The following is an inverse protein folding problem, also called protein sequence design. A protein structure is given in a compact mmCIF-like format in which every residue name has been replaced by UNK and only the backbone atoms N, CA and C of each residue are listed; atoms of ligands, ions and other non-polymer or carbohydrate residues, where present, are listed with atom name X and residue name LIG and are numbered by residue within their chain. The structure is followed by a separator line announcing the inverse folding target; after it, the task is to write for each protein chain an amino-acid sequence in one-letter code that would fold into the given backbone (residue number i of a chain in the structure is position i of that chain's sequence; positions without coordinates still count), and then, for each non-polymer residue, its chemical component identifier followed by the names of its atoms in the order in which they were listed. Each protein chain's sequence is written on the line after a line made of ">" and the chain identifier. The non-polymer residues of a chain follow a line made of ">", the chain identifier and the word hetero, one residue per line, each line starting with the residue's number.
data_IF_283877257985
#
_entry.id   IF_283877257985
#
_cell.length_a   1.000
_cell.length_b   1.000
_cell.length_c   1.000
_cell.angle_alpha   90.00
_cell.angle_beta   90.00
_cell.angle_gamma   90.00
#
_symmetry.space_group_name_H-M   'P 1'
#
loop_
_entity.id
_entity.type
_entity.pdbx_description
1 polymer ?
#
# COMPACT_ATOMS: atom_id res chain seq x y z
N UNK A 1 8.45 2.86 59.51
CA UNK A 1 8.69 3.55 58.18
C UNK A 1 7.35 3.59 57.31
N UNK A 2 7.15 4.15 56.21
CA UNK A 2 5.71 4.10 55.15
C UNK A 2 5.69 2.80 54.93
N UNK A 3 4.36 2.00 54.86
CA UNK A 3 3.60 0.68 54.22
C UNK A 3 3.59 0.94 52.63
N UNK A 4 4.49 1.68 51.99
CA UNK A 4 4.77 1.72 50.43
C UNK A 4 6.12 1.16 49.76
N UNK A 5 6.30 0.50 49.06
CA UNK A 5 7.75 0.01 48.58
C UNK A 5 7.36 0.70 46.55
N UNK A 6 8.77 1.56 47.15
CA UNK A 6 8.83 2.39 45.21
C UNK A 6 9.92 1.59 44.92
N UNK A 7 10.25 1.32 43.26
CA UNK A 7 11.09 0.63 42.92
C UNK A 7 11.05 0.67 41.52
N UNK A 8 12.36 0.97 40.36
CA UNK A 8 12.19 0.98 39.15
C UNK A 8 11.11 -0.56 38.68
N UNK A 9 11.08 -0.32 37.61
CA UNK A 9 10.33 -1.38 36.94
C UNK A 9 9.88 -1.63 35.55
N UNK A 10 9.29 -2.32 34.94
CA UNK A 10 8.59 -2.25 33.49
C UNK A 10 7.21 -2.44 33.15
N UNK A 11 6.69 -1.86 32.00
CA UNK A 11 5.45 -2.84 32.28
C UNK A 11 4.77 -4.12 32.16
N UNK A 12 5.95 -4.94 31.79
CA UNK A 12 6.22 -6.15 32.06
C UNK A 12 6.13 -7.02 33.15
N UNK A 13 6.64 -6.20 34.17
CA UNK A 13 7.41 -6.66 35.33
C UNK A 13 5.78 -6.33 36.43
N UNK A 14 5.46 -4.90 36.15
CA UNK A 14 3.95 -4.20 36.45
C UNK A 14 2.47 -5.69 36.41
N UNK A 15 2.52 -5.72 34.67
CA UNK A 15 1.30 -6.63 34.53
C UNK A 15 1.60 -7.88 34.81
N UNK A 16 2.83 -8.61 35.60
CA UNK A 16 3.20 -9.56 36.29
C UNK A 16 2.53 -9.80 37.76
N UNK A 17 3.12 -8.79 38.02
CA UNK A 17 2.40 -8.56 39.28
C UNK A 17 1.22 -8.49 39.84
N UNK A 18 0.60 -7.76 39.20
CA UNK A 18 -1.16 -7.63 38.67
C UNK A 18 -1.79 -9.12 38.58
N UNK A 19 -1.07 -9.96 37.86
CA UNK A 19 -1.73 -11.04 37.21
C UNK A 19 -1.20 -12.13 38.58
N UNK A 20 -0.51 -11.96 39.18
CA UNK A 20 -0.03 -12.78 40.59
C UNK A 20 -1.18 -12.30 41.84
N UNK A 21 -1.82 -11.28 41.64
CA UNK A 21 -2.65 -10.14 42.77
C UNK A 21 -3.87 -11.43 42.08
N UNK A 22 -4.58 -12.09 43.44
CA UNK A 22 -5.16 -12.78 43.33
C UNK A 22 -6.80 -12.17 43.47
N UNK A 23 -6.92 -11.44 41.91
CA UNK A 23 -8.11 -10.46 41.82
C UNK A 23 -9.13 -11.10 40.69
N UNK A 24 -10.17 -10.72 40.62
CA UNK A 24 -10.94 -10.54 39.64
C UNK A 24 -11.08 -9.56 38.65
N UNK A 25 -11.48 -9.66 37.30
CA UNK A 25 -10.97 -8.43 36.23
C UNK A 25 -12.52 -8.64 35.68
N UNK A 26 -12.56 -7.17 35.04
CA UNK A 26 -14.19 -7.22 34.73
C UNK A 26 -13.79 -7.09 32.89
N UNK A 27 -14.97 -7.95 32.07
CA UNK A 27 -14.74 -7.92 30.81
C UNK A 27 -15.09 -6.81 30.04
N UNK A 28 -14.62 -6.23 29.17
CA UNK A 28 -14.78 -5.63 27.97
C UNK A 28 -14.52 -5.86 26.39
N UNK A 29 -15.65 -5.95 25.53
CA UNK A 29 -15.63 -6.48 24.39
C UNK A 29 -15.54 -5.67 23.27
N UNK A 30 -15.95 -4.27 23.03
CA UNK A 30 -16.33 -3.26 21.95
C UNK A 30 -14.66 -2.60 22.05
N UNK A 31 -14.96 -1.61 21.11
CA UNK A 31 -13.56 -0.42 21.33
C UNK A 31 -13.59 0.83 22.50
N UNK A 32 -12.77 1.57 22.33
CA UNK A 32 -12.66 2.77 22.92
C UNK A 32 -12.66 4.31 21.86
N UNK A 33 -13.63 4.39 20.52
CA UNK A 33 -14.19 5.47 19.95
C UNK A 33 -15.63 5.92 19.90
N UNK A 34 -15.75 7.19 19.71
CA UNK A 34 -14.39 8.15 19.80
C UNK A 34 -14.06 8.46 20.64
N UNK A 35 -12.63 8.82 21.06
CA UNK A 35 -11.93 9.69 21.94
C UNK A 35 -12.51 11.03 21.94
N UNK A 36 -12.18 11.46 23.27
CA UNK A 36 -12.38 12.80 23.96
C UNK A 36 -11.74 12.89 24.95
N UNK A 37 -11.10 14.06 25.21
CA UNK A 37 -9.66 14.30 26.41
C UNK A 37 -10.58 15.58 27.32
N UNK A 38 -11.65 15.70 26.59
CA UNK A 38 -12.63 17.05 27.62
C UNK A 38 -14.34 17.17 26.96
N UNK A 39 -15.15 17.51 27.45
CA UNK A 39 -16.49 17.13 26.79
C UNK A 39 -16.75 18.13 25.63
N UNK A 40 -16.03 19.08 24.94
CA UNK A 40 -16.11 19.03 23.74
C UNK A 40 -14.79 19.35 22.74
N UNK A 41 -13.96 18.13 23.06
CA UNK A 41 -12.68 17.91 22.63
C UNK A 41 -12.77 16.16 21.87
N UNK A 42 -13.85 16.10 20.69
CA UNK A 42 -13.68 14.95 20.29
C UNK A 42 -12.61 14.71 18.94
N UNK A 43 -12.02 13.70 19.82
CA UNK A 43 -11.07 13.70 18.15
C UNK A 43 -11.11 12.65 16.55
N UNK A 44 -12.24 13.32 16.22
CA UNK A 44 -12.40 12.77 15.67
C UNK A 44 -12.44 13.43 13.82
N UNK A 45 -11.68 14.32 14.04
CA UNK A 45 -11.31 15.31 12.90
C UNK A 45 -10.13 15.04 11.92
N UNK A 46 -9.01 13.80 13.12
CA UNK A 46 -8.18 13.24 12.13
C UNK A 46 -8.53 11.86 11.26
N UNK A 47 -9.71 11.21 11.27
CA UNK A 47 -10.48 10.40 10.63
C UNK A 47 -10.75 10.85 9.28
N UNK A 48 -10.51 11.88 8.85
CA UNK A 48 -10.43 12.92 7.78
C UNK A 48 -9.15 13.70 7.12
N UNK A 49 -8.36 14.33 8.23
CA UNK A 49 -7.16 15.37 7.88
C UNK A 49 -6.38 14.48 7.04
N UNK A 50 -5.70 15.19 5.70
CA UNK A 50 -4.66 14.34 5.07
C UNK A 50 -4.98 13.44 4.03
N UNK A 51 -6.56 13.70 3.71
CA UNK A 51 -7.29 12.35 3.04
C UNK A 51 -6.36 12.24 1.93
N UNK A 52 -5.43 12.72 1.24
CA UNK A 52 -4.42 12.77 0.33
C UNK A 52 -3.51 11.59 0.70
N UNK A 53 -2.77 11.91 1.83
CA UNK A 53 -1.64 10.83 2.18
C UNK A 53 -2.66 9.72 2.42
N UNK A 54 -3.88 9.65 3.26
CA UNK A 54 -4.30 8.15 3.59
C UNK A 54 -4.80 7.71 2.21
N UNK A 55 -4.93 8.20 1.24
CA UNK A 55 -5.78 7.74 0.07
C UNK A 55 -4.22 6.84 -0.77
N UNK A 56 -3.04 7.56 -0.34
CA UNK A 56 -1.34 7.32 -0.65
C UNK A 56 -0.74 5.96 -0.22
N UNK A 57 -0.96 5.89 1.56
CA UNK A 57 -0.89 5.05 2.12
C UNK A 57 -2.04 3.65 1.62
N UNK A 58 -3.05 3.87 1.40
CA UNK A 58 -4.15 2.45 0.71
C UNK A 58 -3.24 2.01 -0.45
N UNK A 59 -2.67 2.86 -1.61
CA UNK A 59 -2.35 2.31 -2.51
C UNK A 59 -0.97 1.98 -2.47
N UNK A 60 -0.13 2.59 -2.03
CA UNK A 60 1.45 2.41 -1.87
C UNK A 60 1.44 0.59 -0.66
N UNK A 61 0.11 0.44 0.30
CA UNK A 61 -0.17 -0.89 0.75
C UNK A 61 -0.40 -1.93 -0.19
N UNK A 62 -1.20 -1.63 -1.05
CA UNK A 62 -1.98 -2.52 -2.15
C UNK A 62 -0.60 -2.77 -2.76
N UNK A 63 -0.15 -1.74 -3.62
CA UNK A 63 1.67 -2.46 -4.37
C UNK A 63 2.82 -3.53 -3.54
N UNK A 64 2.89 -3.09 -2.32
CA UNK A 64 3.61 -3.59 -0.93
C UNK A 64 3.12 -5.21 -1.47
N UNK A 65 1.43 -5.45 -0.66
CA UNK A 65 0.95 -6.89 -1.02
C UNK A 65 1.94 -7.63 -2.67
N UNK A 66 1.07 -6.84 -3.74
CA UNK A 66 1.20 -7.29 -5.20
C UNK A 66 2.39 -7.51 -5.11
N UNK A 67 3.86 -6.74 -4.99
CA UNK A 67 5.05 -7.12 -5.05
C UNK A 67 5.65 -8.06 -3.87
N UNK A 68 4.76 -8.29 -2.55
CA UNK A 68 5.35 -9.53 -1.88
C UNK A 68 4.53 -10.48 -2.84
N UNK A 69 3.60 -10.82 -3.20
CA UNK A 69 3.19 -12.14 -4.06
C UNK A 69 4.15 -12.70 -5.23
N UNK A 70 3.98 -10.78 -5.88
CA UNK A 70 5.59 -11.85 -6.79
C UNK A 70 6.25 -11.92 -6.80
N UNK A 71 7.16 -11.65 -5.60
CA UNK A 71 8.33 -12.09 -4.86
C UNK A 71 8.38 -13.55 -4.55
N UNK A 72 7.84 -13.67 -3.71
CA UNK A 72 7.27 -15.28 -3.35
C UNK A 72 6.95 -16.66 -4.94
N UNK A 73 5.98 -15.71 -5.47
CA UNK A 73 5.71 -16.51 -6.73
C UNK A 73 7.09 -16.72 -7.56
N UNK A 74 7.86 -15.90 -8.09
CA UNK A 74 9.14 -15.69 -8.55
C UNK A 74 10.20 -15.57 -8.14
N UNK A 75 10.37 -16.33 -7.07
CA UNK A 75 11.09 -16.31 -6.16
C UNK A 75 12.64 -14.98 -6.35
N UNK A 76 12.44 -14.00 -6.68
CA UNK A 76 13.30 -12.98 -6.70
C UNK A 76 15.00 -12.73 -6.07
N UNK A 77 14.37 -13.92 -4.43
CA UNK A 77 15.30 -13.06 -3.81
C UNK A 77 15.55 -11.53 -3.16
N UNK A 78 14.77 -10.66 -4.12
CA UNK A 78 14.31 -9.57 -3.40
C UNK A 78 14.20 -8.94 -1.89
N UNK A 79 14.22 -9.58 -0.75
CA UNK A 79 14.27 -9.20 0.34
C UNK A 79 14.73 -7.61 1.01
N UNK A 80 16.05 -7.14 0.25
CA UNK A 80 16.32 -6.26 1.10
C UNK A 80 15.26 -5.00 -0.25
N UNK A 81 15.13 -5.17 -1.67
CA UNK A 81 14.95 -4.31 -1.87
C UNK A 81 13.00 -4.05 -1.48
N UNK A 82 12.39 -5.11 -1.00
CA UNK A 82 11.09 -5.18 -0.29
C UNK A 82 11.14 -4.04 0.67
N UNK A 83 12.20 -4.43 2.19
CA UNK A 83 12.35 -3.86 2.90
C UNK A 83 12.38 -2.03 3.09
N UNK A 84 12.31 -1.45 2.03
CA UNK A 84 12.24 -0.23 1.54
C UNK A 84 10.62 0.17 1.82
N UNK A 85 10.01 -0.97 0.65
CA UNK A 85 8.45 0.03 0.94
C UNK A 85 8.05 -0.94 2.03
N UNK A 86 8.43 -1.62 3.00
CA UNK A 86 7.95 -2.14 4.25
C UNK A 86 7.97 -1.30 5.04
N UNK A 87 9.01 -0.84 5.50
CA UNK A 87 9.56 0.30 6.28
C UNK A 87 9.07 2.02 6.19
N UNK A 88 8.70 2.33 4.38
CA UNK A 88 7.94 3.26 4.88
C UNK A 88 6.64 2.92 5.10
N UNK A 89 6.26 1.95 4.97
CA UNK A 89 4.50 1.12 5.09
C UNK A 89 4.59 1.32 6.65
N UNK A 90 5.77 0.83 7.51
CA UNK A 90 5.94 0.93 8.56
C UNK A 90 5.40 2.57 9.48
N UNK A 91 6.43 2.94 8.66
CA UNK A 91 6.43 4.56 9.08
C UNK A 91 5.43 5.44 9.36
N UNK A 92 4.45 4.89 8.17
CA UNK A 92 3.17 5.36 7.69
C UNK A 92 2.38 4.98 8.65
N UNK A 93 2.20 3.85 8.97
CA UNK A 93 1.07 3.43 10.57
C UNK A 93 1.38 4.19 11.66
N UNK A 94 2.36 5.24 12.00
CA UNK A 94 2.69 6.15 13.45
C UNK A 94 0.89 6.74 13.08
N UNK A 95 1.35 7.03 14.45
CA UNK A 95 0.07 7.46 14.90
C UNK A 95 -0.44 9.08 14.40
N UNK A 96 0.86 9.45 14.21
CA UNK A 96 1.12 11.03 13.63
C UNK A 96 1.07 10.91 12.24
N UNK A 97 1.02 9.85 11.16
CA UNK A 97 1.49 9.89 10.33
C UNK A 97 0.08 9.51 9.29
N UNK A 98 -0.56 8.36 9.18
CA UNK A 98 -1.94 8.03 8.82
C UNK A 98 -2.95 8.51 9.32
N UNK A 99 -2.97 9.28 10.23
CA UNK A 99 -3.66 10.47 11.06
C UNK A 99 -3.93 11.61 10.87
N UNK A 100 -2.78 11.85 9.93
CA UNK A 100 -2.64 13.55 9.31
C UNK A 100 -2.40 14.43 10.52
N UNK A 101 -1.99 14.47 11.56
CA UNK A 101 -1.89 15.57 12.68
C UNK A 101 -0.36 15.58 13.06
N UNK A 102 0.47 15.27 12.09
CA UNK A 102 2.20 15.94 12.37
C UNK A 102 1.55 16.99 11.33
N UNK A 103 3.12 18.17 11.40
CA UNK A 103 3.59 18.93 10.63
C UNK A 103 3.63 18.91 8.65
N UNK A 104 3.50 20.45 7.95
CA UNK A 104 3.45 19.84 6.96
C UNK A 104 4.77 19.29 6.05
N UNK A 105 6.00 19.66 7.05
CA UNK A 105 7.10 19.00 6.48
C UNK A 105 7.10 17.88 6.56
N UNK A 106 6.99 17.29 7.37
CA UNK A 106 6.74 15.74 7.99
C UNK A 106 5.59 14.77 7.23
N UNK A 107 4.59 15.21 6.26
CA UNK A 107 4.10 14.51 5.44
C UNK A 107 4.50 14.64 4.37
N UNK A 108 5.51 15.30 3.99
CA UNK A 108 6.43 15.48 2.90
C UNK A 108 7.06 14.19 3.01
N UNK A 109 8.02 14.39 3.68
CA UNK A 109 8.69 13.59 4.37
C UNK A 109 8.00 11.48 4.22
N UNK A 110 6.87 11.46 4.37
CA UNK A 110 6.27 10.55 4.64
C UNK A 110 5.93 9.94 3.13
N UNK A 111 5.40 11.21 2.33
CA UNK A 111 4.83 10.85 1.06
C UNK A 111 6.94 10.43 0.14
N UNK A 112 7.59 11.24 0.44
CA UNK A 112 9.29 10.95 -0.03
C UNK A 112 8.99 9.38 -0.10
N UNK A 113 9.59 8.96 1.50
CA UNK A 113 9.42 7.38 1.39
C UNK A 113 9.03 6.74 0.64
N UNK A 114 7.29 6.65 1.10
CA UNK A 114 6.49 5.83 -0.01
C UNK A 114 6.95 6.10 -1.46
N UNK A 115 7.09 7.37 -1.77
CA UNK A 115 7.07 7.32 -3.47
C UNK A 115 8.85 6.46 -3.62
N UNK A 116 9.92 6.35 -2.72
CA UNK A 116 10.92 5.37 -2.83
C UNK A 116 10.87 4.39 -2.79
N UNK A 117 10.01 3.60 -1.71
CA UNK A 117 9.37 2.46 -1.91
C UNK A 117 8.69 1.85 -2.68
N UNK A 118 8.08 2.29 -3.01
CA UNK A 118 7.19 2.01 -4.63
C UNK A 118 8.07 2.01 -5.54
N UNK A 119 9.06 2.73 -6.22
CA UNK A 119 9.96 2.68 -7.00
C UNK A 119 10.94 1.25 -6.68
N UNK A 120 10.98 0.95 -5.38
CA UNK A 120 11.94 -0.17 -5.18
C UNK A 120 11.05 -1.26 -5.61
N UNK A 121 9.91 -1.13 -5.46
CA UNK A 121 8.90 -1.92 -5.57
C UNK A 121 9.23 -2.52 -6.81
N UNK A 122 8.66 -1.34 -7.96
CA UNK A 122 8.52 -1.72 -9.31
C UNK A 122 9.45 -2.92 -9.52
N UNK A 123 10.89 -2.49 -9.21
CA UNK A 123 11.93 -2.85 -9.41
C UNK A 123 11.83 -4.30 -9.54
N UNK A 124 11.63 -4.75 -8.52
CA UNK A 124 10.76 -6.29 -7.83
C UNK A 124 9.95 -6.75 -8.53
N UNK A 125 9.22 -6.39 -8.76
CA UNK A 125 8.09 -6.55 -9.79
C UNK A 125 8.36 -6.88 -11.26
N UNK A 126 9.23 -6.12 -11.91
CA UNK A 126 9.91 -6.34 -13.41
C UNK A 126 10.57 -7.86 -13.26
N UNK A 127 11.88 -7.66 -12.12
CA UNK A 127 12.23 -8.92 -11.93
C UNK A 127 11.32 -10.64 -12.00
N UNK A 128 10.01 -10.10 -11.09
CA UNK A 128 8.86 -11.25 -11.01
C UNK A 128 8.72 -11.57 -12.60
N UNK A 129 8.14 -10.16 -13.21
CA UNK A 129 7.48 -10.78 -14.50
C UNK A 129 9.17 -11.30 -15.75
N UNK A 130 9.61 -10.69 -15.16
CA UNK A 130 10.99 -11.28 -16.35
C UNK A 130 11.11 -13.04 -15.81
N UNK A 131 10.76 -13.62 -14.91
CA UNK A 131 10.91 -14.46 -14.55
C UNK A 131 9.76 -15.53 -15.08
N UNK A 132 8.33 -14.93 -14.83
CA UNK A 132 6.86 -15.26 -14.67
C UNK A 132 6.53 -15.66 -16.59
N UNK A 133 6.66 -14.19 -17.12
CA UNK A 133 6.27 -14.21 -18.31
C UNK A 133 6.60 -15.05 -19.38
N UNK A 134 7.64 -14.93 -19.33
CA UNK A 134 8.73 -16.44 -20.36
C UNK A 134 8.01 -17.64 -20.20
N UNK A 135 6.79 -17.85 -21.04
CA UNK A 135 6.13 -19.45 -21.11
C UNK A 135 6.78 -20.12 -21.55
N UNK A 136 6.95 -19.86 -23.22
CA UNK A 136 8.02 -20.47 -23.80
C UNK A 136 9.23 -20.27 -24.85
N UNK A 137 9.49 -19.39 -24.10
CA UNK A 137 10.75 -18.47 -25.00
C UNK A 137 12.27 -18.31 -24.16
N UNK A 138 13.17 -18.73 -24.59
CA UNK A 138 14.29 -18.39 -23.87
C UNK A 138 15.04 -16.90 -23.69
N UNK A 139 14.08 -15.89 -23.92
CA UNK A 139 14.31 -14.78 -23.55
C UNK A 139 13.55 -13.65 -22.97
N UNK A 140 14.18 -13.05 -21.74
CA UNK A 140 13.32 -12.66 -20.93
C UNK A 140 12.71 -11.15 -21.57
N UNK A 141 11.28 -10.68 -21.24
CA UNK A 141 11.12 -9.67 -21.61
C UNK A 141 11.66 -8.31 -22.18
N UNK A 142 12.60 -7.65 -23.23
CA UNK A 142 13.05 -6.76 -23.35
C UNK A 142 12.61 -5.62 -22.81
N UNK A 143 11.53 -5.65 -22.61
CA UNK A 143 10.71 -4.29 -22.09
C UNK A 143 10.31 -4.24 -20.40
N UNK A 144 10.81 -3.32 -19.99
CA UNK A 144 10.79 -3.04 -18.39
C UNK A 144 8.98 -2.66 -17.91
N UNK A 145 8.40 -3.10 -17.14
CA UNK A 145 6.88 -2.80 -16.92
C UNK A 145 6.98 -1.66 -15.73
N UNK A 146 5.91 -0.84 -15.97
CA UNK A 146 6.14 0.42 -15.12
C UNK A 146 4.66 0.63 -14.83
N UNK A 147 4.39 1.20 -13.66
CA UNK A 147 3.32 1.28 -12.88
C UNK A 147 2.24 2.76 -13.41
N UNK A 148 1.44 2.71 -13.49
CA UNK A 148 0.83 3.90 -13.87
C UNK A 148 -0.27 4.98 -13.00
N UNK A 149 0.88 5.56 -11.64
CA UNK A 149 0.12 6.08 -10.61
C UNK A 149 -0.54 7.20 -10.56
N UNK A 150 -0.21 7.54 -12.16
CA UNK A 150 -0.94 9.27 -11.96
C UNK A 150 -2.32 8.99 -12.84
N UNK A 151 -3.12 7.62 -13.06
CA UNK A 151 -4.10 7.24 -13.61
C UNK A 151 -5.33 7.87 -13.34
N UNK A 152 -5.42 8.53 -11.91
CA UNK A 152 -6.18 9.19 -11.43
C UNK A 152 -6.22 10.63 -11.70
N UNK A 153 -5.85 11.47 -12.08
CA UNK A 153 -5.46 12.56 -12.82
C UNK A 153 -5.59 12.32 -14.68
N UNK A 154 -5.55 11.04 -14.94
CA UNK A 154 -6.21 10.40 -16.69
C UNK A 154 -4.59 10.62 -16.83
N UNK A 155 -3.30 10.36 -16.40
CA UNK A 155 -2.46 10.76 -16.59
C UNK A 155 -1.48 9.36 -16.65
N UNK A 156 -0.83 8.59 -17.60
CA UNK A 156 0.44 7.91 -17.81
C UNK A 156 1.66 7.77 -18.68
N UNK A 157 2.73 8.59 -17.87
CA UNK A 157 3.97 9.49 -18.40
C UNK A 157 4.35 7.69 -19.46
N UNK A 158 4.24 6.75 -19.20
CA UNK A 158 5.35 5.61 -19.93
C UNK A 158 4.16 5.00 -21.29
N UNK A 159 3.09 5.43 -21.62
CA UNK A 159 2.32 4.91 -22.34
C UNK A 159 1.81 6.14 -23.29
N UNK A 160 2.15 7.35 -22.71
CA UNK A 160 1.61 8.77 -23.55
C UNK A 160 2.80 8.76 -24.76
N UNK A 161 1.93 8.65 -25.87
CA UNK A 161 2.75 8.72 -27.24
C UNK A 161 2.79 7.99 -27.69
N UNK A 162 3.08 6.61 -27.58
CA UNK A 162 3.35 5.06 -27.56
C UNK A 162 1.83 4.61 -28.29
N UNK A 163 1.87 4.40 -29.72
CA UNK A 163 0.92 4.12 -30.69
C UNK A 163 0.75 2.46 -30.20
N UNK A 164 1.63 1.61 -29.84
CA UNK A 164 1.30 0.00 -29.22
C UNK A 164 1.78 0.13 -27.83
N UNK A 165 1.28 -0.56 -26.85
CA UNK A 165 1.73 -0.68 -25.50
C UNK A 165 0.81 -2.20 -24.95
N UNK A 166 1.67 -2.72 -24.11
CA UNK A 166 1.02 -3.88 -23.17
C UNK A 166 0.29 -3.85 -21.87
N UNK A 167 -0.77 -3.76 -21.83
CA UNK A 167 -1.19 -4.02 -20.37
C UNK A 167 -0.98 -4.87 -19.55
N UNK A 168 -0.52 -5.30 -18.42
CA UNK A 168 -0.28 -6.34 -17.64
C UNK A 168 -0.81 -6.19 -16.28
N UNK A 169 -1.87 -7.21 -16.12
CA UNK A 169 -3.06 -7.23 -15.24
C UNK A 169 -2.05 -8.17 -13.90
N UNK A 170 -2.66 -7.72 -12.87
CA UNK A 170 -2.70 -9.15 -12.25
C UNK A 170 -3.59 -8.69 -10.81
N UNK A 171 -3.85 -10.25 -10.76
CA UNK A 171 -5.16 -10.24 -9.24
C UNK A 171 -4.57 -10.90 -8.11
N UNK A 172 -4.54 -9.82 -7.43
CA UNK A 172 -3.85 -10.00 -5.95
C UNK A 172 -5.08 -11.06 -5.30
N UNK A 173 -6.41 -11.44 -5.77
CA UNK A 173 -7.23 -12.31 -4.80
C UNK A 173 -6.97 -13.38 -5.02
N UNK A 174 -7.66 -14.16 -4.34
CA UNK A 174 -7.93 -15.64 -4.36
C UNK A 174 -8.69 -16.01 -4.99
N UNK A 175 -10.01 -15.66 -5.52
CA UNK A 175 -11.20 -15.74 -6.41
C UNK A 175 -11.07 -14.99 -7.34
N UNK A 176 -11.70 -15.00 -8.77
CA UNK A 176 -12.17 -14.96 -10.13
C UNK A 176 -12.87 -13.26 -9.94
N UNK A 177 -12.15 -12.34 -10.42
CA UNK A 177 -12.98 -11.30 -10.36
C UNK A 177 -12.66 -10.29 -12.01
N UNK A 178 -13.95 -9.89 -12.67
CA UNK A 178 -14.18 -9.51 -13.86
C UNK A 178 -14.41 -7.69 -13.01
N UNK A 179 -13.37 -6.97 -14.07
CA UNK A 179 -13.38 -5.77 -13.38
C UNK A 179 -13.00 -4.76 -15.00
N UNK A 180 -14.16 -3.47 -14.78
CA UNK A 180 -13.32 -2.67 -15.87
C UNK A 180 -12.30 -2.09 -15.20
N UNK A 181 -11.14 -1.89 -16.42
CA UNK A 181 -9.94 -1.09 -16.27
C UNK A 181 -9.74 0.19 -17.27
N UNK A 182 -9.30 1.10 -16.71
CA UNK A 182 -9.83 2.01 -17.43
C UNK A 182 -8.11 2.52 -17.89
N UNK A 183 -8.01 3.17 -18.75
CA UNK A 183 -6.38 3.02 -18.98
C UNK A 183 -6.38 4.77 -20.24
N UNK A 184 -5.70 5.94 -19.72
CA UNK A 184 -5.33 6.97 -20.42
C UNK A 184 -5.16 6.70 -21.51
N UNK A 185 -5.86 7.20 -22.56
CA UNK A 185 -5.74 7.06 -23.61
C UNK A 185 -5.21 8.61 -25.23
N UNK A 186 -5.07 8.91 -25.74
CA UNK A 186 -4.77 10.33 -26.83
C UNK A 186 -5.98 10.02 -27.92
N UNK A 187 -6.24 9.03 -28.47
CA UNK A 187 -6.90 8.70 -29.49
C UNK A 187 -7.90 7.45 -29.14
N UNK A 188 -8.74 6.78 -30.27
CA UNK A 188 -9.08 5.88 -30.44
C UNK A 188 -8.43 4.48 -30.45
N UNK A 189 -8.36 3.49 -29.67
CA UNK A 189 -8.00 2.09 -29.56
C UNK A 189 -8.70 0.67 -29.96
N UNK A 190 -7.92 0.35 -30.30
CA UNK A 190 -8.03 -1.47 -30.77
C UNK A 190 -7.46 -2.23 -29.30
N UNK A 191 -8.33 -2.34 -28.25
CA UNK A 191 -7.36 -3.68 -27.25
C UNK A 191 -7.91 -5.06 -27.78
N UNK A 192 -6.90 -5.90 -27.67
CA UNK A 192 -6.74 -6.79 -27.89
C UNK A 192 -6.69 -7.81 -26.72
N UNK A 193 -6.74 -9.34 -26.67
CA UNK A 193 -6.17 -10.00 -25.41
C UNK A 193 -5.26 -10.95 -25.75
N UNK A 194 -4.38 -11.82 -25.17
CA UNK A 194 -3.50 -12.57 -25.45
C UNK A 194 -3.35 -13.38 -26.47
N UNK A 195 -4.81 -13.77 -26.82
CA UNK A 195 -5.40 -14.41 -28.00
C UNK A 195 -4.93 -13.96 -29.50
N UNK A 196 -5.24 -12.86 -29.31
CA UNK A 196 -5.21 -11.77 -30.07
C UNK A 196 -6.79 -11.36 -30.73
N UNK A 197 -7.67 -12.02 -29.99
CA UNK A 197 -8.95 -11.53 -30.36
C UNK A 197 -9.40 -9.92 -29.87
N UNK A 198 -10.14 -9.35 -30.22
CA UNK A 198 -10.55 -7.70 -30.45
C UNK A 198 -11.42 -7.65 -29.00
N UNK A 199 -11.30 -7.07 -27.96
CA UNK A 199 -12.33 -6.88 -27.13
C UNK A 199 -13.03 -6.09 -26.92
N UNK A 200 -14.15 -5.65 -26.73
CA UNK A 200 -15.35 -4.61 -26.58
C UNK A 200 -14.59 -3.83 -25.67
N UNK A 201 -14.37 -2.25 -26.37
CA UNK A 201 -14.21 -1.16 -25.53
C UNK A 201 -14.86 -0.03 -25.42
N UNK A 202 -15.00 0.81 -24.68
CA UNK A 202 -15.84 2.20 -24.51
C UNK A 202 -14.47 3.42 -24.18
N UNK A 203 -14.88 4.35 -25.45
CA UNK A 203 -13.99 5.76 -25.19
C UNK A 203 -14.67 6.18 -24.91
N UNK A 204 -14.13 7.19 -23.13
CA UNK A 204 -14.73 8.23 -22.74
C UNK A 204 -13.53 9.03 -22.64
N UNK A 205 -14.80 9.93 -22.99
CA UNK A 205 -13.95 11.82 -23.34
C UNK A 205 -13.29 12.39 -21.90
N UNK A 206 -12.98 12.82 -21.86
CA UNK A 206 -12.55 14.23 -20.69
C UNK A 206 -13.27 15.17 -20.26
N UNK A 207 -13.82 14.87 -19.34
CA UNK A 207 -14.99 16.12 -18.81
C UNK A 207 -13.75 17.21 -18.70
#
# INVERSE_FOLDING_TARGET
>A
GSNINVFYSTPGCYLYALNKADRSWKSKTDDFFPYAHNPHAFWTGYFSSRSAFKRYERHANNILQVTRHLNAFANTNARNTLFILSEAMGVAQHHDAVSGTEKQEVVFDYAQRLSEGIQAAEGVINQAYAKLLPKDSQSPPTQLQFLCQLSNISQCLGIEGQERFTVTLWDPLIHQVTQHIRVPVRTDYTVRDPTGETLFTEVLEKK
#
